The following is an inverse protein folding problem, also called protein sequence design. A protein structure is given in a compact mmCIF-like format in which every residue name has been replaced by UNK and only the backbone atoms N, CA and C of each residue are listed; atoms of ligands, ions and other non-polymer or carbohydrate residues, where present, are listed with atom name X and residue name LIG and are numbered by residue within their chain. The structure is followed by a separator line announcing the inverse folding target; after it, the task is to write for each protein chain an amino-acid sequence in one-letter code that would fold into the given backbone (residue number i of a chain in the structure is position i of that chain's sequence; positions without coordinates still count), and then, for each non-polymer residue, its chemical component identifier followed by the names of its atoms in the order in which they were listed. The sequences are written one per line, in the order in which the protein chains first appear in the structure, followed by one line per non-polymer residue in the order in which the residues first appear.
data_IF_545522672298
#
_entry.id   IF_545522672298
#
_cell.length_a   1.000
_cell.length_b   1.000
_cell.length_c   1.000
_cell.angle_alpha   90.00
_cell.angle_beta   90.00
_cell.angle_gamma   90.00
#
_symmetry.space_group_name_H-M   'P 1'
#
loop_
_entity.id
_entity.type
_entity.pdbx_description
1 polymer ?
#
# COMPACT_ATOMS: atom_id res chain seq x y z
N UNK A 1 19.47 3.80 16.64
CA UNK A 1 20.44 3.51 16.81
C UNK A 1 21.49 2.53 16.76
N UNK A 2 22.40 2.31 15.83
CA UNK A 2 23.09 0.74 15.78
C UNK A 2 22.05 -0.67 14.96
N UNK A 3 22.12 -1.56 15.94
CA UNK A 3 21.05 -2.73 15.62
C UNK A 3 19.55 -2.03 15.43
N UNK A 4 19.30 -0.74 16.14
CA UNK A 4 17.85 -0.34 16.37
C UNK A 4 18.17 0.70 14.44
N UNK A 5 19.16 0.67 14.10
CA UNK A 5 18.70 1.67 12.74
C UNK A 5 19.18 0.66 11.60
N UNK A 6 19.52 -0.23 12.14
CA UNK A 6 19.09 -1.48 10.88
C UNK A 6 17.75 -1.75 10.88
N UNK A 7 17.18 -2.19 12.14
CA UNK A 7 15.41 -2.19 11.97
C UNK A 7 14.48 -1.61 11.67
N UNK A 8 15.30 0.05 12.06
CA UNK A 8 14.23 1.35 11.60
C UNK A 8 14.35 0.94 9.95
N UNK A 9 15.37 1.10 9.15
CA UNK A 9 15.30 0.69 7.77
C UNK A 9 14.30 -0.25 7.73
N UNK A 10 14.40 -1.57 7.86
CA UNK A 10 13.74 -2.63 7.59
C UNK A 10 12.37 -2.30 7.75
N UNK A 11 12.10 -2.05 9.34
CA UNK A 11 10.90 -1.56 9.39
C UNK A 11 9.77 -0.26 8.10
N UNK A 12 10.62 0.67 7.92
CA UNK A 12 10.33 1.75 7.01
C UNK A 12 10.03 0.84 5.87
N UNK A 13 11.03 0.37 5.21
CA UNK A 13 10.92 0.00 4.18
C UNK A 13 9.11 -1.25 4.01
N UNK A 14 9.43 -1.98 5.03
CA UNK A 14 8.62 -3.09 4.81
C UNK A 14 7.00 -2.74 5.54
N UNK A 15 6.78 -1.31 6.04
CA UNK A 15 5.33 -0.40 6.76
C UNK A 15 5.28 0.62 6.66
N UNK A 16 6.02 1.09 5.48
CA UNK A 16 6.01 2.23 5.08
C UNK A 16 4.67 3.21 4.59
N UNK A 17 3.63 2.52 4.54
CA UNK A 17 2.52 2.75 4.33
C UNK A 17 1.47 3.18 5.74
N UNK A 18 2.35 2.85 7.09
CA UNK A 18 1.85 3.22 8.08
C UNK A 18 2.19 3.96 8.85
N UNK A 19 3.50 4.97 8.21
CA UNK A 19 4.61 5.83 8.95
C UNK A 19 4.22 7.59 7.95
N UNK A 20 4.60 8.17 8.95
CA UNK A 20 4.87 9.47 8.62
C UNK A 20 6.68 9.76 8.16
N UNK A 21 7.05 8.95 8.76
CA UNK A 21 8.68 9.15 8.46
C UNK A 21 9.41 7.95 9.28
N UNK A 22 10.68 7.89 9.09
CA UNK A 22 11.49 7.32 9.86
C UNK A 22 12.87 7.84 9.80
N UNK A 23 13.75 7.91 11.12
CA UNK A 23 15.03 7.78 11.14
C UNK A 23 16.31 7.30 11.78
N UNK A 24 16.13 5.93 11.20
CA UNK A 24 17.49 5.25 11.62
C UNK A 24 18.97 5.81 11.60
N UNK A 25 19.66 5.78 12.52
CA UNK A 25 20.50 6.32 12.76
C UNK A 25 22.08 4.94 13.16
N UNK A 26 23.33 5.68 12.65
CA UNK A 26 24.56 4.22 12.56
C UNK A 26 24.45 3.34 12.29
N UNK A 27 23.20 2.93 10.99
CA UNK A 27 22.28 1.24 10.57
C UNK A 27 23.27 1.27 9.32
N UNK A 28 23.11 -0.03 8.76
CA UNK A 28 23.86 0.23 7.63
C UNK A 28 23.23 -1.36 6.95
N UNK A 29 21.73 -1.39 6.73
CA UNK A 29 21.00 -2.33 6.32
C UNK A 29 21.34 -2.52 4.80
N UNK A 30 21.74 -3.48 3.96
CA UNK A 30 21.90 -3.51 2.22
C UNK A 30 20.44 -3.59 2.34
N UNK A 31 20.62 -2.34 1.07
CA UNK A 31 18.67 -1.87 0.47
C UNK A 31 17.97 -3.07 -0.23
N UNK A 32 18.52 -4.60 -0.43
CA UNK A 32 17.81 -5.58 -0.77
C UNK A 32 16.94 -5.93 0.32
N UNK A 33 17.39 -5.73 1.37
CA UNK A 33 16.44 -5.74 2.57
C UNK A 33 15.66 -5.09 3.20
N UNK A 34 16.04 -3.80 2.48
CA UNK A 34 15.14 -2.05 2.84
C UNK A 34 15.13 -2.07 1.41
N UNK A 35 14.10 -2.09 0.78
CA UNK A 35 13.91 -1.35 -0.63
C UNK A 35 13.48 0.45 -0.72
N UNK A 36 14.68 0.80 -0.69
CA UNK A 36 14.74 2.50 -0.82
C UNK A 36 12.83 2.75 -2.01
N UNK A 37 12.77 2.22 -2.28
CA UNK A 37 11.77 2.30 -3.64
C UNK A 37 10.38 2.28 -2.86
N UNK A 38 10.28 1.34 -1.47
CA UNK A 38 8.85 1.46 -0.87
C UNK A 38 8.82 2.59 0.10
N UNK A 39 10.15 3.41 -0.08
CA UNK A 39 9.48 4.67 1.05
C UNK A 39 9.13 5.87 0.57
N UNK A 40 8.58 5.83 -1.15
CA UNK A 40 8.48 6.93 -1.45
C UNK A 40 7.57 8.06 -0.91
N UNK A 41 6.77 7.56 0.01
CA UNK A 41 5.73 8.81 0.47
C UNK A 41 5.53 9.18 1.89
N UNK A 42 7.14 8.32 2.70
CA UNK A 42 7.57 9.08 3.93
C UNK A 42 9.11 9.66 4.09
N UNK A 43 8.87 10.30 4.82
CA UNK A 43 10.39 11.43 5.57
C UNK A 43 11.25 10.49 5.82
N UNK A 44 12.33 9.70 5.35
CA UNK A 44 13.56 8.72 5.53
C UNK A 44 14.76 9.79 5.61
N UNK A 45 14.95 9.31 6.97
CA UNK A 45 16.45 9.93 7.39
C UNK A 45 17.20 8.89 7.69
N UNK A 46 18.85 8.78 7.06
CA UNK A 46 19.56 8.14 7.75
C UNK A 46 20.70 8.72 7.74
N UNK A 47 21.56 8.65 9.03
CA UNK A 47 22.82 9.13 9.46
C UNK A 47 23.84 8.42 10.01
N UNK A 48 24.79 8.72 9.30
CA UNK A 48 26.07 7.76 9.87
C UNK A 48 27.47 8.47 9.71
N UNK A 49 28.24 8.18 10.59
CA UNK A 49 29.60 8.62 10.38
C UNK A 49 30.49 8.09 9.38
N UNK A 50 31.07 8.85 8.43
CA UNK A 50 32.14 8.91 7.43
C UNK A 50 33.20 7.59 8.08
N UNK A 51 33.47 7.50 9.33
CA UNK A 51 34.62 6.45 10.07
C UNK A 51 33.65 5.77 10.26
N UNK A 52 32.47 5.46 10.34
CA UNK A 52 31.78 4.08 10.70
C UNK A 52 31.78 2.98 10.00
N UNK A 53 32.95 2.56 9.64
CA UNK A 53 33.62 1.60 8.35
C UNK A 53 32.91 0.12 8.89
N UNK A 54 32.59 -0.32 9.85
CA UNK A 54 32.61 -1.46 10.68
C UNK A 54 30.94 -1.92 10.09
N UNK A 55 30.88 -3.11 9.65
CA UNK A 55 30.04 -3.51 8.77
C UNK A 55 29.39 -2.72 7.36
N UNK A 56 30.58 -2.20 7.25
CA UNK A 56 30.63 -0.97 5.73
C UNK A 56 29.16 -0.29 6.16
N UNK A 57 29.03 0.08 6.74
CA UNK A 57 27.65 1.21 7.29
C UNK A 57 27.57 2.71 6.80
N UNK A 58 28.65 3.15 6.82
CA UNK A 58 29.24 4.29 6.15
C UNK A 58 28.95 4.42 4.22
N UNK A 59 29.44 2.90 3.80
CA UNK A 59 28.94 2.98 2.42
C UNK A 59 27.89 2.17 1.91
N UNK A 60 27.00 1.90 2.77
CA UNK A 60 25.74 1.25 2.96
C UNK A 60 24.72 2.49 2.46
N UNK A 61 25.25 3.46 3.36
CA UNK A 61 24.38 5.29 3.66
C UNK A 61 24.81 5.63 2.90
N UNK A 62 26.01 5.53 2.18
CA UNK A 62 26.40 6.62 0.75
C UNK A 62 25.45 6.19 -0.25
N UNK A 63 25.40 4.58 -0.47
CA UNK A 63 24.70 3.62 -1.43
C UNK A 63 23.13 4.14 -1.53
N UNK A 64 22.89 4.34 -0.14
CA UNK A 64 21.06 4.58 -0.03
C UNK A 64 21.02 6.05 -0.19
N UNK A 65 21.91 7.05 -0.06
CA UNK A 65 21.56 8.30 -0.35
C UNK A 65 21.84 8.41 -2.30
N UNK A 66 22.70 7.62 -2.88
CA UNK A 66 22.69 7.51 -4.10
C UNK A 66 21.74 6.79 -4.84
N UNK A 67 20.61 6.22 -4.03
CA UNK A 67 19.56 5.77 -4.84
C UNK A 67 18.36 6.57 -4.41
N UNK A 68 18.41 7.38 -3.33
CA UNK A 68 17.17 7.98 -3.10
C UNK A 68 17.10 9.47 -3.71
N UNK A 69 18.54 10.08 -4.13
CA UNK A 69 18.57 11.13 -4.94
C UNK A 69 18.54 11.15 -6.19
N UNK A 70 18.57 9.35 -6.81
CA UNK A 70 17.99 9.12 -8.12
C UNK A 70 16.68 9.19 -8.41
N UNK A 71 15.84 8.61 -7.36
CA UNK A 71 14.30 8.36 -7.21
C UNK A 71 13.87 9.56 -6.49
N UNK A 72 14.20 10.51 -6.68
CA UNK A 72 13.55 11.98 -6.23
C UNK A 72 13.78 12.73 -7.26
N UNK A 73 14.73 12.56 -8.04
CA UNK A 73 14.70 12.53 -9.29
C UNK A 73 13.58 12.74 -10.44
N UNK A 74 13.54 11.18 -10.35
CA UNK A 74 12.32 10.45 -11.61
C UNK A 74 11.21 10.68 -10.59
N UNK A 75 11.25 11.30 -9.61
CA UNK A 75 9.63 11.11 -8.87
C UNK A 75 9.64 12.68 -8.27
N UNK A 76 9.34 13.46 -8.71
CA UNK A 76 9.47 14.96 -8.24
C UNK A 76 8.84 14.89 -6.87
N UNK A 77 8.44 15.24 -5.67
CA UNK A 77 7.66 15.51 -4.50
C UNK A 77 7.51 14.09 -3.92
N UNK A 78 7.99 13.05 -4.33
CA UNK A 78 8.16 11.67 -3.42
C UNK A 78 9.30 11.52 -2.78
N UNK A 79 10.30 10.67 -2.26
CA UNK A 79 11.28 10.15 -1.58
C UNK A 79 11.67 11.55 -0.53
N UNK A 80 11.36 12.29 -0.11
CA UNK A 80 11.84 12.88 1.08
C UNK A 80 12.85 12.53 1.84
N UNK A 81 13.96 12.74 2.02
CA UNK A 81 14.92 12.06 2.36
C UNK A 81 16.24 13.36 3.19
N UNK A 82 16.95 13.18 4.11
CA UNK A 82 17.63 13.29 4.80
C UNK A 82 18.65 12.35 5.19
N UNK A 83 19.24 11.97 4.12
CA UNK A 83 20.79 11.15 4.37
C UNK A 83 21.80 11.82 4.53
N UNK A 84 23.12 11.27 5.15
CA UNK A 84 24.63 11.88 5.41
C UNK A 84 24.93 11.09 5.62
N UNK A 85 26.52 11.01 5.44
CA UNK A 85 27.56 10.51 6.01
C UNK A 85 28.58 11.47 6.69
N UNK A 86 28.19 11.94 8.03
CA UNK A 86 28.81 13.06 8.36
C UNK A 86 30.37 12.56 8.25
N UNK A 87 31.10 13.73 8.11
CA UNK A 87 32.08 13.83 8.48
C UNK A 87 33.41 13.88 9.65
N UNK A 88 33.90 13.17 9.76
CA UNK A 88 34.54 13.17 11.00
C UNK A 88 34.61 12.04 12.17
N UNK A 89 32.66 12.03 12.11
CA UNK A 89 32.08 10.93 13.11
C UNK A 89 32.54 9.51 12.54
N UNK A 90 32.44 8.76 13.95
CA UNK A 90 32.39 7.31 13.67
C UNK A 90 31.03 6.72 13.98
N UNK A 91 31.09 5.85 14.91
CA UNK A 91 29.98 5.01 14.91
C UNK A 91 29.16 5.86 16.28
N UNK A 92 29.51 6.96 16.58
CA UNK A 92 28.92 7.64 17.62
C UNK A 92 28.39 9.30 16.56
N UNK A 93 27.61 9.43 16.68
CA UNK A 93 26.63 10.67 15.58
C UNK A 93 26.21 11.49 16.45
N UNK A 94 25.73 13.02 16.16
CA UNK A 94 24.70 13.73 16.53
C UNK A 94 23.01 13.40 16.41
N UNK A 95 22.37 12.96 16.92
CA UNK A 95 20.90 12.61 16.20
C UNK A 95 20.12 13.48 16.65
N UNK A 96 20.44 14.66 17.40
CA UNK A 96 19.37 15.85 17.29
C UNK A 96 18.96 16.66 16.35
N UNK A 97 19.40 16.25 14.84
CA UNK A 97 19.11 16.92 13.85
C UNK A 97 17.27 16.36 13.23
N UNK A 98 17.62 15.30 13.02
CA UNK A 98 16.69 13.74 12.74
C UNK A 98 15.52 14.10 13.27
N UNK A 99 15.09 14.37 14.46
CA UNK A 99 13.88 14.88 15.15
C UNK A 99 12.90 15.75 14.92
N UNK A 100 13.41 16.95 14.79
CA UNK A 100 13.12 18.21 14.21
C UNK A 100 12.44 18.23 12.59
N UNK A 101 13.52 17.37 12.26
CA UNK A 101 13.25 17.39 10.78
C UNK A 101 12.09 16.21 10.34
N UNK A 102 11.97 15.19 11.10
CA UNK A 102 10.91 14.04 10.76
C UNK A 102 9.74 14.70 11.38
N UNK A 103 9.41 15.99 12.13
CA UNK A 103 8.44 16.49 12.77
C UNK A 103 7.42 17.35 11.60
N UNK A 104 8.12 17.40 10.51
CA UNK A 104 8.00 18.59 9.34
C UNK A 104 6.60 17.99 8.69
N UNK A 105 6.97 16.20 8.72
CA UNK A 105 6.45 15.35 8.05
C UNK A 105 4.84 14.80 8.11
N UNK A 106 4.20 14.60 8.32
CA UNK A 106 2.76 13.90 8.33
C UNK A 106 2.19 12.83 7.19
N UNK A 107 1.79 12.34 7.88
CA UNK A 107 1.53 10.52 6.62
C UNK A 107 0.78 10.61 5.52
N UNK A 108 0.71 10.45 4.98
CA UNK A 108 -0.20 10.72 3.59
C UNK A 108 -0.78 8.81 3.43
N UNK A 109 -1.96 8.26 3.75
CA UNK A 109 -2.53 7.16 3.80
C UNK A 109 -3.34 6.73 2.56
N UNK A 110 -3.02 7.98 1.13
CA UNK A 110 -3.65 8.07 0.08
C UNK A 110 -3.32 8.71 -0.89
N UNK A 111 -1.55 8.14 -1.41
CA UNK A 111 -0.71 8.66 -1.86
C UNK A 111 -1.66 8.67 -3.43
N UNK A 112 -0.86 10.11 -4.44
CA UNK A 112 -0.99 9.17 -5.84
C UNK A 112 -0.11 8.28 -6.60
N UNK A 113 0.67 8.13 -6.11
CA UNK A 113 2.11 7.65 -6.37
C UNK A 113 2.59 6.54 -5.22
N UNK A 114 2.91 5.20 -5.68
CA UNK A 114 3.57 4.62 -4.19
C UNK A 114 4.82 3.07 -5.40
N UNK A 115 5.40 3.01 -4.95
CA UNK A 115 6.42 1.51 -5.55
C UNK A 115 6.46 0.82 -4.28
N UNK A 116 5.95 -0.44 -4.29
CA UNK A 116 5.89 -1.17 -3.55
C UNK A 116 6.33 -3.24 -3.82
N UNK A 117 7.45 -3.48 -3.55
CA UNK A 117 8.60 -4.19 -3.56
C UNK A 117 7.63 -5.44 -2.69
N UNK A 118 7.23 -6.40 -2.85
CA UNK A 118 6.72 -7.34 -2.12
C UNK A 118 7.89 -8.16 -1.64
N UNK A 119 8.38 -8.60 -0.71
CA UNK A 119 9.77 -9.18 0.05
C UNK A 119 9.14 -9.89 1.79
N UNK A 120 9.85 -10.98 1.18
CA UNK A 120 9.99 -11.62 2.76
C UNK A 120 10.50 -10.87 3.97
N UNK A 121 9.92 -10.78 4.81
CA UNK A 121 10.93 -10.28 6.04
C UNK A 121 10.62 -11.23 7.32
N UNK A 122 11.91 -11.97 7.68
CA UNK A 122 11.39 -12.84 9.20
C UNK A 122 10.48 -14.35 8.74
N UNK A 123 9.83 -14.36 7.49
CA UNK A 123 9.20 -15.46 7.41
C UNK A 123 7.74 -14.90 6.84
N UNK A 124 7.49 -13.88 6.98
CA UNK A 124 5.95 -12.84 6.52
C UNK A 124 6.22 -11.98 5.07
N UNK A 125 5.24 -12.22 4.41
CA UNK A 125 5.07 -10.78 3.24
C UNK A 125 3.72 -10.69 3.44
N UNK A 126 3.36 -9.10 3.55
CA UNK A 126 2.84 -8.46 3.71
C UNK A 126 1.49 -8.51 2.16
N UNK A 127 0.17 -8.85 2.79
CA UNK A 127 -1.09 -9.10 1.64
C UNK A 127 -1.36 -7.77 1.33
N UNK A 128 -1.09 -6.22 1.62
CA UNK A 128 -1.78 -5.10 1.41
C UNK A 128 -0.59 -3.83 1.50
N UNK A 129 -0.69 -3.12 1.09
CA UNK A 129 0.23 -1.52 0.64
C UNK A 129 -0.49 -0.53 0.13
N UNK A 130 -1.07 0.34 0.93
CA UNK A 130 -1.74 1.38 0.78
C UNK A 130 -2.98 1.04 0.22
N UNK A 131 -3.53 1.39 -1.08
CA UNK A 131 -5.09 0.81 -1.42
C UNK A 131 -4.81 -0.42 -2.20
N UNK A 132 -3.77 -1.11 -1.99
CA UNK A 132 -3.98 -2.43 -3.21
C UNK A 132 -3.48 -3.39 -2.00
N UNK A 133 -4.34 -4.62 -2.62
CA UNK A 133 -4.35 -6.30 -1.77
C UNK A 133 -3.75 -7.02 -2.61
N UNK A 134 -2.57 -7.85 -2.49
CA UNK A 134 -2.62 -9.04 -3.06
C UNK A 134 -3.52 -10.30 -2.61
N UNK A 135 -4.38 -11.02 -3.77
CA UNK A 135 -5.51 -11.64 -3.85
C UNK A 135 -4.74 -12.68 -4.01
N UNK A 136 -4.18 -13.18 -5.02
CA UNK A 136 -3.13 -14.35 -5.29
C UNK A 136 -2.06 -14.08 -5.62
N UNK A 137 -0.93 -13.94 -4.83
CA UNK A 137 0.47 -13.93 -5.04
C UNK A 137 1.04 -14.31 -6.48
N UNK A 138 1.99 -13.38 -7.00
CA UNK A 138 2.18 -13.84 -8.50
C UNK A 138 3.74 -14.61 -8.36
N UNK A 139 4.72 -14.54 -6.71
CA UNK A 139 5.70 -14.73 -6.07
C UNK A 139 5.44 -14.83 -4.77
N UNK A 140 6.05 -16.51 -4.82
CA UNK A 140 5.90 -16.82 -3.42
C UNK A 140 7.44 -17.17 -2.81
N UNK A 141 8.35 -16.82 -3.29
CA UNK A 141 9.77 -17.31 -3.14
C UNK A 141 10.82 -16.13 -3.57
N UNK A 142 10.86 -15.34 -2.29
CA UNK A 142 12.60 -14.53 -3.00
C UNK A 142 13.34 -14.89 -3.57
N UNK A 143 13.95 -16.19 -3.89
CA UNK A 143 14.75 -16.72 -4.32
C UNK A 143 14.96 -16.89 -5.80
N UNK A 144 13.56 -16.53 -6.13
CA UNK A 144 12.67 -16.56 -7.78
C UNK A 144 12.51 -15.41 -8.23
N UNK A 145 12.80 -13.64 -7.21
CA UNK A 145 12.66 -12.72 -7.65
C UNK A 145 11.29 -11.96 -6.63
N UNK A 146 10.93 -10.57 -6.40
CA UNK A 146 10.12 -10.31 -5.87
C UNK A 146 8.76 -9.00 -6.68
N UNK A 147 8.01 -9.53 -6.17
CA UNK A 147 6.74 -8.73 -7.52
C UNK A 147 6.90 -7.37 -6.87
N UNK A 148 6.99 -6.31 -7.62
CA UNK A 148 6.49 -5.01 -7.52
C UNK A 148 5.72 -4.64 -8.00
N UNK A 149 4.90 -3.72 -7.33
CA UNK A 149 3.96 -2.82 -7.91
C UNK A 149 4.33 -1.36 -8.05
N UNK A 150 3.90 -1.12 -9.43
CA UNK A 150 4.45 0.59 -9.12
C UNK A 150 3.07 1.18 -9.50
N UNK A 151 2.21 2.09 -8.69
CA UNK A 151 0.99 2.57 -8.79
C UNK A 151 1.07 4.27 -9.24
N UNK A 152 0.31 4.62 -10.27
CA UNK A 152 0.47 6.13 -10.29
C UNK A 152 -1.28 6.40 -10.10
N UNK A 153 -1.77 7.59 -9.78
CA UNK A 153 -3.36 7.64 -10.07
C UNK A 153 -2.97 9.27 -10.87
N UNK A 154 -3.79 9.47 -11.72
CA UNK A 154 -4.31 10.56 -12.17
C UNK A 154 -5.86 10.78 -12.52
N UNK A 155 -6.66 11.78 -11.01
CA UNK A 155 -7.98 11.41 -11.28
C UNK A 155 -8.55 10.27 -10.74
N UNK A 156 -9.56 9.81 -12.05
CA UNK A 156 -10.11 8.58 -11.62
C UNK A 156 -9.28 7.85 -12.64
N UNK A 157 -8.04 7.74 -12.78
CA UNK A 157 -7.37 7.02 -13.76
C UNK A 157 -6.40 6.55 -12.78
N UNK A 158 -6.19 5.00 -12.67
CA UNK A 158 -5.39 4.07 -11.73
C UNK A 158 -4.42 4.09 -13.25
N UNK A 159 -2.80 3.90 -13.05
CA UNK A 159 -2.10 3.54 -13.56
C UNK A 159 -1.63 1.76 -13.07
N UNK A 160 -0.88 0.61 -12.94
CA UNK A 160 -0.49 -0.01 -12.68
C UNK A 160 0.25 -1.00 -13.03
N UNK A 161 1.37 -0.90 -12.82
CA UNK A 161 2.77 -1.93 -13.24
C UNK A 161 3.39 -3.11 -12.28
N UNK A 162 3.10 -4.18 -13.22
CA UNK A 162 3.35 -5.09 -11.97
C UNK A 162 4.52 -5.91 -12.99
N UNK A 163 5.62 -5.91 -12.16
CA UNK A 163 7.05 -6.35 -12.75
C UNK A 163 7.76 -7.34 -11.53
N UNK A 164 8.83 -8.35 -12.25
CA UNK A 164 9.18 -9.05 -10.86
C UNK A 164 10.95 -8.43 -11.20
N UNK A 165 11.53 -8.29 -10.08
CA UNK A 165 12.28 -7.95 -9.64
C UNK A 165 13.45 -9.64 -9.44
N UNK A 166 14.48 -9.47 -9.71
CA UNK A 166 15.57 -10.11 -9.21
C UNK A 166 16.68 -8.88 -8.98
N UNK A 167 18.03 -9.42 -7.79
CA UNK A 167 18.98 -9.04 -7.54
C UNK A 167 20.03 -9.94 -7.70
N UNK A 168 21.25 -9.16 -8.67
CA UNK A 168 22.57 -9.95 -8.81
C UNK A 168 23.60 -8.99 -7.61
N UNK A 169 23.97 -9.26 -6.53
CA UNK A 169 24.36 -9.03 -5.56
C UNK A 169 26.20 -9.02 -5.61
N UNK A 170 26.63 -7.86 -5.10
CA UNK A 170 27.87 -8.07 -4.85
C UNK A 170 27.99 -7.89 -2.82
N UNK A 171 29.26 -8.51 -3.25
CA UNK A 171 29.55 -9.01 -1.33
C UNK A 171 31.20 -8.60 -1.07
N UNK A 172 31.46 -8.11 -0.19
CA UNK A 172 32.22 -7.51 0.92
C UNK A 172 33.37 -8.96 0.72
N UNK A 173 34.60 -9.49 1.57
CA UNK A 173 35.06 -10.49 1.51
C UNK A 173 34.40 -11.19 3.00
N UNK A 174 34.22 -10.20 4.01
CA UNK A 174 32.99 -10.51 5.01
C UNK A 174 31.85 -10.98 4.75
N UNK A 175 31.47 -11.37 3.57
CA UNK A 175 30.07 -12.03 3.35
C UNK A 175 29.27 -10.82 3.64
N UNK A 176 29.61 -9.81 3.50
CA UNK A 176 28.16 -8.45 3.80
C UNK A 176 27.87 -7.61 2.26
N UNK A 177 26.85 -8.15 2.06
CA UNK A 177 26.60 -6.93 0.83
C UNK A 177 26.59 -5.74 0.49
N UNK A 178 27.36 -5.34 -0.35
CA UNK A 178 27.43 -4.12 -0.11
C UNK A 178 26.91 -3.42 -1.12
N UNK A 179 26.96 -3.98 -2.70
CA UNK A 179 25.98 -3.48 -4.14
C UNK A 179 25.61 -4.22 -4.24
N UNK A 180 24.45 -3.83 -5.03
CA UNK A 180 23.70 -4.76 -6.08
C UNK A 180 22.99 -4.26 -7.62
N UNK A 181 23.07 -4.96 -8.33
CA UNK A 181 21.87 -4.49 -9.50
C UNK A 181 20.62 -5.22 -9.73
N UNK A 182 19.66 -4.30 -10.22
CA UNK A 182 18.39 -4.70 -10.28
C UNK A 182 17.94 -5.38 -12.11
N UNK A 183 17.24 -6.19 -11.94
CA UNK A 183 16.66 -6.84 -13.43
C UNK A 183 15.45 -7.17 -13.37
N UNK A 184 14.15 -5.79 -13.89
CA UNK A 184 13.26 -6.11 -13.96
C UNK A 184 12.37 -6.98 -15.08
N UNK A 185 11.09 -7.82 -15.05
CA UNK A 185 11.18 -8.82 -16.04
C UNK A 185 9.29 -8.55 -15.54
N UNK A 186 8.83 -9.08 -16.74
CA UNK A 186 7.10 -9.07 -16.53
C UNK A 186 6.68 -10.26 -15.66
N UNK A 187 5.73 -9.80 -15.44
CA UNK A 187 4.64 -10.73 -14.37
C UNK A 187 3.74 -10.93 -15.08
N UNK A 188 3.23 -12.40 -15.13
CA UNK A 188 2.44 -12.79 -16.05
C UNK A 188 0.99 -13.71 -15.62
N UNK A 189 0.78 -13.19 -14.27
CA UNK A 189 0.07 -14.52 -13.23
C UNK A 189 0.08 -13.49 -11.73
N UNK A 190 -0.86 -13.81 -11.08
CA UNK A 190 -1.35 -13.15 -9.59
C UNK A 190 -2.99 -12.25 -9.82
N UNK A 191 -3.50 -11.92 -8.73
CA UNK A 191 -4.42 -11.44 -8.60
C UNK A 191 -4.35 -10.17 -7.34
N UNK A 192 -4.40 -9.17 -7.70
CA UNK A 192 -4.76 -8.07 -6.92
C UNK A 192 -6.09 -7.40 -6.45
N UNK A 193 -6.08 -6.57 -5.55
CA UNK A 193 -7.44 -5.69 -5.60
C UNK A 193 -7.09 -4.31 -5.32
N UNK A 194 -7.16 -3.40 -6.10
CA UNK A 194 -7.53 -2.19 -6.19
C UNK A 194 -9.13 -1.83 -5.12
N UNK A 195 -8.62 -1.12 -3.90
CA UNK A 195 -9.55 0.05 -2.98
C UNK A 195 -9.60 0.83 -3.46
N UNK A 196 -11.09 1.52 -3.38
CA UNK A 196 -11.06 2.84 -4.06
C UNK A 196 -12.20 3.39 -2.60
N UNK A 197 -11.85 4.70 -2.86
CA UNK A 197 -12.39 5.19 -1.78
C UNK A 197 -12.65 7.07 -2.26
N UNK A 198 -13.85 7.78 -2.34
CA UNK A 198 -14.78 9.17 -2.22
C UNK A 198 -13.73 10.28 -2.03
N UNK A 199 -12.17 10.12 -0.66
CA UNK A 199 -11.28 10.97 -0.76
C UNK A 199 -10.18 10.96 -2.10
N UNK A 200 -10.00 10.05 -2.65
CA UNK A 200 -9.25 9.50 -3.85
C UNK A 200 -9.72 10.08 -5.03
N UNK A 201 -10.85 9.39 -5.65
CA UNK A 201 -12.14 9.21 -6.77
C UNK A 201 -13.58 9.77 -6.60
N UNK A 202 -13.87 10.53 -7.72
CA UNK A 202 -15.22 10.54 -7.98
C UNK A 202 -16.27 9.20 -8.07
N UNK A 203 -16.60 8.79 -7.26
CA UNK A 203 -16.92 7.43 -7.68
C UNK A 203 -18.52 7.50 -8.49
N UNK A 204 -18.84 8.93 -8.60
CA UNK A 204 -19.68 9.17 -9.62
C UNK A 204 -19.82 9.06 -11.13
N UNK A 205 -18.23 9.11 -11.53
CA UNK A 205 -17.92 9.01 -13.04
C UNK A 205 -17.02 7.65 -13.09
N UNK A 206 -16.94 7.51 -14.49
CA UNK A 206 -16.06 6.37 -14.72
C UNK A 206 -14.97 5.97 -13.75
N UNK A 207 -14.27 5.05 -13.14
CA UNK A 207 -12.98 4.87 -12.96
C UNK A 207 -12.37 4.11 -14.08
N UNK A 208 -10.87 4.27 -14.51
CA UNK A 208 -10.41 3.73 -15.67
C UNK A 208 -8.86 2.85 -15.05
N UNK A 209 -8.89 1.73 -15.27
CA UNK A 209 -7.43 0.87 -14.97
C UNK A 209 -6.30 0.89 -16.54
N UNK A 210 -5.50 0.88 -16.11
CA UNK A 210 -4.59 0.58 -17.35
C UNK A 210 -3.28 -0.20 -16.33
N UNK A 211 -3.10 -1.64 -17.10
CA UNK A 211 -2.95 -2.75 -16.70
C UNK A 211 -1.15 -2.85 -17.37
N UNK A 212 -0.04 -2.65 -17.14
CA UNK A 212 1.29 -3.06 -17.71
C UNK A 212 1.37 -2.23 -19.07
N UNK A 213 0.05 -0.91 -19.40
CA UNK A 213 0.32 0.26 -20.59
C UNK A 213 -1.04 -0.37 -21.01
N UNK A 214 -1.89 -1.30 -20.50
CA UNK A 214 -3.07 -1.96 -21.46
C UNK A 214 -4.19 -1.54 -20.36
N UNK A 215 -5.32 -0.48 -21.17
CA UNK A 215 -6.43 -0.55 -20.78
C UNK A 215 -6.96 -1.98 -20.31
N UNK A 216 -7.83 -2.43 -18.93
CA UNK A 216 -8.25 -3.39 -18.73
C UNK A 216 -9.72 -3.24 -18.32
N UNK A 217 -9.93 -2.00 -17.82
CA UNK A 217 -11.08 -1.48 -17.31
C UNK A 217 -11.68 0.11 -17.29
N UNK A 218 -12.96 0.46 -17.52
CA UNK A 218 -13.45 1.71 -18.09
C UNK A 218 -14.90 1.51 -17.49
N UNK A 219 -15.06 2.10 -16.51
CA UNK A 219 -16.34 1.76 -15.83
C UNK A 219 -16.71 2.31 -14.65
N UNK A 220 -18.42 2.08 -14.06
CA UNK A 220 -18.66 2.52 -12.72
C UNK A 220 -18.30 1.51 -11.83
N UNK A 221 -18.13 1.91 -10.93
CA UNK A 221 -17.66 1.28 -9.67
C UNK A 221 -18.70 1.26 -8.39
N UNK A 222 -19.74 0.60 -8.11
CA UNK A 222 -20.74 0.58 -6.91
C UNK A 222 -19.55 0.49 -5.60
N UNK A 223 -19.86 1.60 -4.59
CA UNK A 223 -20.00 0.91 -2.92
C UNK A 223 -20.32 -0.16 -2.57
N UNK A 224 -20.01 -0.83 -1.32
CA UNK A 224 -21.06 -1.49 -0.90
C UNK A 224 -19.71 -1.92 0.68
N UNK A 225 -20.88 -2.45 1.45
CA UNK A 225 -20.36 -2.30 3.04
C UNK A 225 -19.74 -3.83 3.37
N UNK A 226 -19.86 -4.79 2.82
CA UNK A 226 -18.67 -5.70 2.49
C UNK A 226 -17.31 -5.37 2.27
N UNK A 227 -17.05 -4.72 1.30
CA UNK A 227 -15.72 -3.78 1.01
C UNK A 227 -15.32 -3.20 2.35
N UNK A 228 -15.74 -2.25 2.61
CA UNK A 228 -15.32 -1.61 3.11
C UNK A 228 -14.89 -2.60 4.63
N UNK A 229 -15.85 -3.34 5.29
CA UNK A 229 -15.46 -4.28 6.47
C UNK A 229 -14.39 -5.20 5.89
N UNK A 230 -14.50 -5.47 4.81
CA UNK A 230 -12.78 -6.17 3.92
C UNK A 230 -11.11 -5.55 3.91
N UNK A 231 -11.52 -4.03 3.69
CA UNK A 231 -10.60 -3.10 3.63
C UNK A 231 -10.14 -2.80 5.18
N UNK A 232 -11.06 -2.44 6.10
CA UNK A 232 -10.83 -2.51 7.90
C UNK A 232 -10.00 -3.56 8.09
N UNK A 233 -10.53 -4.80 8.07
CA UNK A 233 -9.96 -5.84 8.56
C UNK A 233 -8.28 -6.22 7.58
N UNK A 234 -8.65 -5.88 6.38
CA UNK A 234 -7.10 -5.67 6.32
C UNK A 234 -5.89 -5.05 6.34
N UNK A 235 -6.46 -3.70 6.25
CA UNK A 235 -5.66 -2.85 6.79
C UNK A 235 -5.18 -2.38 8.10
N UNK A 236 -6.19 -2.57 8.78
CA UNK A 236 -6.62 -2.04 10.40
C UNK A 236 -6.26 -0.60 10.92
N UNK A 237 -6.73 0.07 9.82
CA UNK A 237 -6.31 1.81 9.65
C UNK A 237 -7.61 2.59 9.34
N UNK A 238 -7.91 3.34 10.34
CA UNK A 238 -9.55 4.01 10.02
C UNK A 238 -9.27 5.16 9.06
N UNK A 239 -8.32 5.68 8.31
CA UNK A 239 -8.03 6.17 7.33
C UNK A 239 -8.16 5.41 6.12
N UNK A 240 -7.66 4.36 6.14
CA UNK A 240 -7.84 3.36 5.07
C UNK A 240 -9.39 2.10 4.66
N UNK A 241 -10.08 3.21 5.21
CA UNK A 241 -11.51 2.50 4.93
C UNK A 241 -12.35 2.77 3.67
N UNK A 242 -12.32 1.38 2.83
CA UNK A 242 -12.52 1.67 1.08
C UNK A 242 -14.28 0.88 0.66
N UNK A 243 -15.01 1.86 0.39
CA UNK A 243 -16.07 1.29 0.15
C UNK A 243 -16.86 0.62 -1.01
N UNK A 244 -15.03 1.23 -2.10
CA UNK A 244 -15.47 0.11 -3.67
C UNK A 244 -14.07 -0.88 -3.43
N UNK A 245 -14.13 -1.33 -4.96
CA UNK A 245 -12.53 -1.97 -5.24
C UNK A 245 -12.89 -2.73 -6.61
N UNK A 246 -11.98 -2.67 -6.95
CA UNK A 246 -11.92 -3.91 -8.24
C UNK A 246 -10.72 -4.64 -8.17
N UNK A 247 -11.11 -5.85 -8.91
CA UNK A 247 -10.51 -7.12 -8.56
C UNK A 247 -9.54 -6.97 -9.97
N UNK A 248 -8.14 -6.99 -9.71
CA UNK A 248 -7.40 -7.33 -11.15
C UNK A 248 -6.98 -8.49 -11.36
N UNK A 249 -6.91 -9.25 -12.20
CA UNK A 249 -6.20 -10.62 -12.91
C UNK A 249 -5.32 -10.19 -14.14
N UNK A 250 -3.92 -10.40 -13.75
CA UNK A 250 -3.14 -10.14 -14.08
C UNK A 250 -2.98 -10.81 -15.46
N UNK A 251 -3.25 -12.58 -15.47
CA UNK A 251 -2.85 -13.72 -16.76
C UNK A 251 -4.32 -13.14 -17.46
N UNK A 252 -5.35 -12.83 -17.21
CA UNK A 252 -6.36 -12.59 -17.54
C UNK A 252 -6.77 -10.91 -18.33
N UNK A 253 -5.59 -10.38 -17.86
CA UNK A 253 -5.30 -8.86 -18.86
C UNK A 253 -6.95 -8.12 -18.24
N UNK A 254 -7.86 -8.90 -17.28
CA UNK A 254 -9.36 -8.15 -16.65
C UNK A 254 -9.28 -7.12 -15.84
N UNK A 255 -10.34 -7.05 -15.17
CA UNK A 255 -10.62 -6.31 -13.79
C UNK A 255 -12.28 -6.12 -13.95
N UNK A 256 -12.78 -6.35 -12.66
CA UNK A 256 -13.99 -7.03 -12.51
C UNK A 256 -14.29 -5.79 -11.15
N UNK A 257 -15.45 -4.94 -10.78
CA UNK A 257 -15.61 -4.48 -9.39
C UNK A 257 -16.16 -5.38 -8.56
N UNK A 258 -16.13 -5.21 -7.53
CA UNK A 258 -16.32 -6.19 -6.34
C UNK A 258 -17.64 -5.95 -5.79
N UNK A 259 -18.74 -4.68 -6.18
CA UNK A 259 -19.65 -4.30 -6.34
C UNK A 259 -20.58 -5.47 -6.43
N UNK A 260 -21.75 -6.26 -5.11
CA UNK A 260 -22.68 -6.59 -6.12
C UNK A 260 -23.49 -5.78 -6.75
N UNK A 261 -23.43 -6.63 -7.74
CA UNK A 261 -24.69 -5.86 -8.91
C UNK A 261 -25.73 -5.39 -8.31
N UNK A 262 -26.38 -4.80 -8.58
CA UNK A 262 -27.55 -4.19 -8.06
C UNK A 262 -28.30 -5.07 -8.76
N UNK A 263 -28.94 -6.04 -7.35
CA UNK A 263 -29.96 -6.99 -7.83
C UNK A 263 -31.03 -6.43 -9.25
N UNK A 264 -31.22 -6.19 -9.27
CA UNK A 264 -32.20 -5.46 -10.44
C UNK A 264 -33.74 -6.10 -9.94
N UNK A 265 -33.91 -5.28 -8.86
CA UNK A 265 -35.62 -5.90 -8.19
C UNK A 265 -36.20 -6.02 -9.35
N UNK A 266 -36.38 -7.40 -10.06
CA UNK A 266 -37.43 -7.60 -10.77
C UNK A 266 -38.46 -6.94 -10.36
N UNK A 267 -39.03 -5.64 -10.93
CA UNK A 267 -40.42 -5.14 -10.65
C UNK A 267 -41.25 -5.80 -11.98
N UNK A 268 -42.12 -7.01 -11.07
CA UNK A 268 -42.70 -7.96 -11.45
C UNK A 268 -42.92 -9.28 -11.32
N UNK A 269 -43.27 -8.81 -9.87
CA UNK A 269 -44.77 -10.69 -9.54
C UNK A 269 -44.85 -9.99 -8.20
N UNK A 270 -46.01 -9.92 -7.12
CA UNK A 270 -46.24 -9.58 -5.69
C UNK A 270 -44.94 -9.69 -4.91
N UNK A 271 -44.66 -9.24 -4.93
CA UNK A 271 -44.01 -9.53 -3.18
C UNK A 271 -44.64 -8.79 -2.53
N UNK A 272 -45.08 -9.76 -1.71
CA UNK A 272 -45.54 -9.74 -0.15
C UNK A 272 -44.73 -8.35 0.65
N UNK A 273 -45.33 -7.43 0.65
CA UNK A 273 -44.44 -6.13 1.16
C UNK A 273 -44.08 -6.29 2.65
N UNK A 274 -42.70 -6.92 2.47
CA UNK A 274 -41.93 -7.57 3.30
C UNK A 274 -41.87 -5.94 4.91
N UNK A 275 -41.76 -6.82 5.94
CA UNK A 275 -42.12 -5.65 7.11
C UNK A 275 -40.85 -6.14 8.09
N UNK A 276 -39.91 -5.12 8.70
CA UNK A 276 -39.16 -5.16 9.58
C UNK A 276 -39.44 -4.68 10.58
N UNK A 277 -39.24 -5.01 12.45
CA UNK A 277 -39.16 -4.18 13.18
C UNK A 277 -37.96 -3.31 13.05
N UNK A 278 -37.87 -2.41 14.37
CA UNK A 278 -36.62 -1.54 14.26
C UNK A 278 -35.27 -2.52 15.17
N UNK A 279 -35.32 -3.80 15.19
CA UNK A 279 -34.69 -4.81 15.48
C UNK A 279 -33.85 -5.56 14.43
N UNK A 280 -34.72 -5.29 13.10
CA UNK A 280 -34.40 -6.04 11.90
C UNK A 280 -34.81 -7.32 11.84
N UNK A 281 -35.84 -7.51 12.54
CA UNK A 281 -36.41 -8.64 12.39
C UNK A 281 -37.60 -8.94 11.36
N UNK A 282 -37.57 -9.57 10.45
CA UNK A 282 -38.53 -9.44 9.70
C UNK A 282 -40.13 -10.10 10.83
N UNK A 283 -41.15 -9.09 9.85
CA UNK A 283 -42.57 -9.05 11.14
C UNK A 283 -43.66 -10.03 9.83
N UNK A 284 -44.08 -10.80 9.93
CA UNK A 284 -45.04 -11.54 8.59
C UNK A 284 -46.55 -10.38 9.04
N UNK A 285 -46.86 -10.33 9.65
CA UNK A 285 -48.21 -9.44 10.03
C UNK A 285 -47.62 -8.40 11.68
N UNK A 286 -47.41 -7.09 11.15
CA UNK A 286 -47.44 -6.18 12.34
C UNK A 286 -48.97 -5.78 13.09
N UNK A 287 -49.18 -6.75 14.17
CA UNK A 287 -50.03 -6.49 15.00
C UNK A 287 -49.81 -5.52 15.89
N UNK A 288 -48.68 -5.25 16.31
CA UNK A 288 -48.66 -4.21 17.54
C UNK A 288 -48.09 -2.78 17.08
N UNK A 289 -48.66 -1.66 17.82
CA UNK A 289 -48.82 -0.47 18.14
C UNK A 289 -47.38 -0.40 17.71
N UNK A 290 -46.44 -0.03 16.58
CA UNK A 290 -45.19 0.67 17.26
C UNK A 290 -44.63 1.20 15.41
N UNK A 291 -43.00 1.34 15.24
CA UNK A 291 -42.64 1.59 13.82
C UNK A 291 -42.11 0.58 13.59
N UNK A 292 -42.38 0.32 12.37
CA UNK A 292 -41.62 -1.03 11.21
C UNK A 292 -41.12 -0.08 10.35
N UNK A 293 -40.01 -0.74 9.41
CA UNK A 293 -39.57 -0.83 8.55
C UNK A 293 -40.21 -1.22 7.35
N UNK A 294 -40.96 -0.37 6.38
CA UNK A 294 -41.06 -1.62 5.15
C UNK A 294 -40.74 -0.62 3.55
N UNK A 295 -39.95 -1.53 2.81
CA UNK A 295 -39.67 -0.59 1.64
C UNK A 295 -38.61 0.47 1.98
N UNK A 296 -37.38 -0.06 3.24
CA UNK A 296 -36.57 1.38 3.50
C UNK A 296 -37.40 2.50 3.97
N UNK A 297 -38.33 2.53 4.04
CA UNK A 297 -39.00 3.08 4.99
C UNK A 297 -39.83 3.27 6.48
N UNK A 298 -39.57 4.14 7.42
CA UNK A 298 -40.45 3.63 8.49
C UNK A 298 -42.17 4.08 8.41
N UNK A 299 -42.47 2.90 8.77
CA UNK A 299 -44.08 3.26 8.65
C UNK A 299 -44.91 3.10 10.29
N UNK A 300 -45.74 3.83 10.66
CA UNK A 300 -46.45 3.47 11.56
C UNK A 300 -47.23 2.65 11.75
N UNK A 301 -47.61 1.17 12.16
CA UNK A 301 -48.61 0.25 12.21
C UNK A 301 -49.84 0.35 13.26
N UNK A 302 -50.63 0.21 13.26
CA UNK A 302 -51.57 0.39 14.59
C UNK A 302 -52.34 1.34 15.16
N UNK A 303 -53.66 1.76 14.94
CA UNK A 303 -54.31 2.59 15.57
C UNK A 303 -54.42 2.61 17.11
#
# INVERSE_FOLDING_TARGET
ISEGGYGSQRLAAFYADYLAGAGPMAGGEPLRNAPMENVANIAFSLRTGALDDAFYRNKLTQKALEVADELQKQHPGYYNHFIEVIEGDGHSIDYRPTTPWLAEYTRDPHPDYFFWENYDMYGGRRTGFYNLRVIEPSLTNDNQGRACYEMTREGNTVTLDVKKVTYTTVYAPSGIEIDFTKKYEPITKGKVRLYLNEKEYDLTQPVKVVLNGTEIFNGMVGTNLKTMVESCACFFDPERLFPAAIDIDIEEMSATPTAIDTVEAEHGKDMATVVYDLGGRRVEHPVEKGIYIRDGQAVMVGQ
#
